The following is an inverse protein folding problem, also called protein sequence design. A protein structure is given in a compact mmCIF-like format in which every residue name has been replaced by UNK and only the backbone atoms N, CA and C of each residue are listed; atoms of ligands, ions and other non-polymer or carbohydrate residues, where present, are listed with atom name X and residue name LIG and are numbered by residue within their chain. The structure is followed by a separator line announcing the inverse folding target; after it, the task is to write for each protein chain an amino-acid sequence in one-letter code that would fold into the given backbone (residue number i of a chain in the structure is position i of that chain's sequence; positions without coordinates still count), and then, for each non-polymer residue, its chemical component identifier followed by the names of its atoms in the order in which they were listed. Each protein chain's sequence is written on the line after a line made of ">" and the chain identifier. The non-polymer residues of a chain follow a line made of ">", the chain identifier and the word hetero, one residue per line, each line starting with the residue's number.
data_IF_106867820329
#
_entry.id   IF_106867820329
#
_cell.length_a   1.000
_cell.length_b   1.000
_cell.length_c   1.000
_cell.angle_alpha   90.00
_cell.angle_beta   90.00
_cell.angle_gamma   90.00
#
_symmetry.space_group_name_H-M   'P 1'
#
loop_
_entity.id
_entity.type
_entity.pdbx_description
1 polymer ?
#
# COMPACT_ATOMS: atom_id res chain seq x y z
N UNK A 1 10.88 -8.68 -9.12
CA UNK A 1 10.23 -7.84 -8.04
C UNK A 1 10.84 -8.90 -6.87
N UNK A 2 11.53 -7.97 -5.86
CA UNK A 2 12.04 -8.75 -5.07
C UNK A 2 10.99 -8.80 -4.06
N UNK A 3 10.68 -10.04 -3.20
CA UNK A 3 9.68 -10.75 -2.31
C UNK A 3 9.93 -10.44 -1.24
N UNK A 4 9.27 -9.73 -0.50
CA UNK A 4 9.08 -9.03 1.07
C UNK A 4 8.46 -10.19 1.81
N UNK A 5 9.00 -10.47 2.99
CA UNK A 5 8.25 -11.01 4.36
C UNK A 5 6.84 -10.20 4.79
N UNK A 6 6.28 -10.87 5.57
CA UNK A 6 5.24 -10.51 6.28
C UNK A 6 5.56 -9.45 7.47
N UNK A 7 6.80 -9.83 7.76
CA UNK A 7 7.19 -8.98 8.86
C UNK A 7 7.85 -7.09 8.36
N UNK A 8 8.31 -7.40 7.02
CA UNK A 8 9.12 -6.39 6.48
C UNK A 8 7.86 -5.38 5.82
N UNK A 9 7.05 -6.04 5.18
CA UNK A 9 5.80 -5.31 5.02
C UNK A 9 4.71 -4.73 6.35
N UNK A 10 4.43 -4.99 7.22
CA UNK A 10 3.92 -5.14 7.93
C UNK A 10 4.96 -4.11 8.55
N UNK A 11 6.04 -3.54 8.70
CA UNK A 11 6.89 -2.77 9.80
C UNK A 11 6.92 -1.33 8.67
N UNK A 12 6.21 -1.62 7.18
CA UNK A 12 5.86 -0.11 6.23
C UNK A 12 4.06 0.16 6.13
N UNK A 13 3.77 -0.04 6.48
CA UNK A 13 1.88 0.30 7.71
C UNK A 13 1.95 1.74 7.78
N UNK A 14 2.59 2.04 8.72
CA UNK A 14 2.63 4.03 8.79
C UNK A 14 2.56 4.66 7.95
N UNK A 15 4.04 4.32 7.48
CA UNK A 15 4.71 4.67 6.05
C UNK A 15 3.32 4.72 4.83
N UNK A 16 3.02 3.66 4.63
CA UNK A 16 1.97 3.66 3.54
C UNK A 16 0.92 4.27 3.66
N UNK A 17 0.23 4.57 5.40
CA UNK A 17 -0.59 5.52 5.86
C UNK A 17 -0.59 6.61 5.39
N UNK A 18 0.52 6.78 6.06
CA UNK A 18 1.19 8.75 5.69
C UNK A 18 0.84 8.92 4.18
N UNK A 19 1.33 8.11 3.34
CA UNK A 19 1.64 8.76 1.82
C UNK A 19 0.47 8.24 1.30
N UNK A 20 -1.01 7.72 1.32
CA UNK A 20 -1.62 7.32 0.59
C UNK A 20 -3.17 8.42 1.28
N UNK A 21 -3.59 8.75 2.56
CA UNK A 21 -4.18 9.69 2.99
C UNK A 21 -3.87 10.90 2.60
N UNK A 22 -3.76 11.62 1.95
CA UNK A 22 -3.16 13.39 1.12
C UNK A 22 -4.21 12.67 -0.16
N UNK A 23 -3.88 11.86 -0.45
CA UNK A 23 -3.97 11.45 -1.94
C UNK A 23 -5.62 10.79 -2.42
N UNK A 24 -5.79 9.93 -1.04
CA UNK A 24 -7.15 9.51 -1.14
C UNK A 24 -8.35 9.45 0.04
N UNK A 25 -9.38 8.81 0.18
CA UNK A 25 -9.80 8.58 1.13
C UNK A 25 -9.63 7.48 2.15
N UNK A 26 -8.82 6.55 2.79
CA UNK A 26 -8.47 5.37 2.74
C UNK A 26 -9.20 5.01 4.54
N UNK A 27 -9.54 3.46 4.26
CA UNK A 27 -9.94 2.82 4.83
C UNK A 27 -9.32 2.43 6.04
N UNK A 28 -8.60 0.90 5.37
CA UNK A 28 -6.98 0.86 6.13
C UNK A 28 -5.72 0.55 5.23
N UNK A 29 -5.05 -0.70 6.08
CA UNK A 29 -3.94 -0.62 5.09
C UNK A 29 -4.01 -2.28 5.53
N UNK A 30 -4.14 -3.06 4.66
CA UNK A 30 -3.70 -4.57 5.04
C UNK A 30 -2.54 -4.65 4.41
N UNK A 31 -2.63 -6.59 4.24
CA UNK A 31 -1.00 -6.87 3.38
C UNK A 31 -2.08 -8.34 2.84
N UNK A 32 -1.32 -8.13 1.51
CA UNK A 32 -1.83 -9.07 0.66
C UNK A 32 -0.69 -10.04 0.23
N UNK A 33 -1.25 -11.39 -0.47
CA UNK A 33 -0.17 -12.28 -0.99
C UNK A 33 0.64 -11.82 -2.46
N UNK A 34 1.59 -11.85 -3.02
CA UNK A 34 2.21 -11.10 -4.87
C UNK A 34 2.75 -12.51 -4.30
N UNK A 35 3.12 -12.99 -6.10
CA UNK A 35 3.55 -13.83 -6.65
C UNK A 35 4.68 -14.27 -5.86
N UNK A 36 5.98 -13.54 -5.73
CA UNK A 36 6.96 -14.11 -4.45
C UNK A 36 6.49 -13.81 -3.23
N UNK A 37 5.91 -13.32 -2.52
CA UNK A 37 6.08 -12.66 -0.74
C UNK A 37 4.33 -11.75 -0.62
N UNK A 38 4.48 -10.60 -0.01
CA UNK A 38 3.61 -10.24 0.06
C UNK A 38 4.05 -8.67 0.22
N UNK A 39 2.67 -8.19 -0.25
CA UNK A 39 2.44 -6.79 -0.66
C UNK A 39 1.89 -5.74 0.30
N UNK A 40 1.65 -4.52 0.15
CA UNK A 40 0.53 -3.42 1.08
C UNK A 40 -0.87 -3.93 0.40
N UNK A 41 -2.25 -3.49 1.15
CA UNK A 41 -3.75 -3.41 0.60
C UNK A 41 -3.91 -2.38 0.70
N UNK A 42 -4.22 -1.34 0.12
CA UNK A 42 -4.58 0.29 0.51
C UNK A 42 -5.93 -0.18 0.16
N UNK A 43 -7.23 -0.28 0.89
CA UNK A 43 -8.24 -0.03 1.13
C UNK A 43 -8.99 1.15 0.83
N UNK A 44 -9.90 2.03 -0.39
CA UNK A 44 -9.83 2.98 0.08
C UNK A 44 -11.24 2.98 0.24
N UNK A 45 -12.40 3.93 0.70
CA UNK A 45 -13.41 4.39 0.64
C UNK A 45 -14.33 4.91 -0.34
N UNK A 46 -13.49 5.44 -1.54
CA UNK A 46 -14.12 5.57 -3.03
C UNK A 46 -13.07 5.43 -3.56
N UNK A 47 -13.42 5.59 -5.44
CA UNK A 47 -12.29 5.64 -5.94
C UNK A 47 -11.72 7.37 -5.72
N UNK A 48 -10.25 6.95 -6.03
CA UNK A 48 -9.22 8.03 -6.24
C UNK A 48 -10.05 9.68 -7.37
N UNK A 49 -10.09 10.64 -6.82
CA UNK A 49 -10.22 11.70 -7.62
C UNK A 49 -9.29 11.66 -8.75
N UNK A 50 -10.65 12.16 -9.74
CA UNK A 50 -10.01 12.08 -11.40
C UNK A 50 -8.34 12.63 -11.59
N UNK A 51 -7.29 12.16 -12.04
CA UNK A 51 -5.73 12.92 -12.41
C UNK A 51 -5.06 12.59 -11.23
N UNK A 52 -5.58 11.90 -9.99
CA UNK A 52 -4.80 10.91 -9.05
C UNK A 52 -3.80 9.82 -9.26
N UNK A 53 -2.88 10.20 -9.63
CA UNK A 53 -2.00 8.67 -9.82
C UNK A 53 -1.61 8.11 -8.01
N UNK A 54 -1.57 6.93 -7.97
CA UNK A 54 -1.83 6.78 -6.42
C UNK A 54 -0.08 5.89 -7.00
N UNK A 55 0.66 5.38 -5.76
CA UNK A 55 1.96 4.93 -5.54
C UNK A 55 1.44 3.31 -5.87
N UNK A 56 2.49 2.84 -6.88
CA UNK A 56 2.86 1.84 -6.79
C UNK A 56 3.33 0.49 -5.35
N UNK A 57 4.16 1.57 -5.19
CA UNK A 57 5.32 1.04 -4.17
C UNK A 57 5.41 1.96 -2.71
N UNK A 58 6.02 1.19 -1.48
CA UNK A 58 6.31 2.14 -0.05
C UNK A 58 7.35 1.61 0.46
N UNK A 59 8.30 2.41 0.45
CA UNK A 59 9.71 1.72 0.84
C UNK A 59 9.90 0.19 -0.06
N UNK A 60 10.00 0.94 -1.16
CA UNK A 60 9.86 -0.68 -2.34
C UNK A 60 9.22 -2.06 -1.94
N UNK A 61 8.13 -1.77 -1.02
CA UNK A 61 7.38 -3.06 -0.96
C UNK A 61 6.11 -2.64 -1.58
N UNK A 62 5.92 -3.36 -2.81
CA UNK A 62 4.56 -3.19 -3.50
C UNK A 62 3.17 -3.10 -2.74
N UNK A 63 2.69 -2.15 -3.72
CA UNK A 63 0.99 -2.02 -3.35
C UNK A 63 0.23 -2.67 -3.97
#
# INVERSE_FOLDING_TARGET
>A
MKSHSLEEVRAVKPQALKLFKPLAAVVGVGITRVENGYGLKINLQQQPPPGVTLPTEVAGVPV
#
